data_IF_824824000573
#
_entry.id   IF_824824000573
#
_cell.length_a   1.000
_cell.length_b   1.000
_cell.length_c   1.000
_cell.angle_alpha   90.00
_cell.angle_beta   90.00
_cell.angle_gamma   90.00
#
_symmetry.space_group_name_H-M   'P 1'
#
loop_
_entity.id
_entity.type
_entity.pdbx_description
1 polymer ?
#
# COMPACT_ATOMS: atom_id res chain seq x y z
N UNK A 1 18.78 -18.27 -1.97
CA UNK A 1 17.57 -17.96 -1.42
C UNK A 1 17.56 -19.37 -0.18
N UNK A 2 17.80 -19.47 0.85
CA UNK A 2 17.45 -20.30 1.94
C UNK A 2 15.80 -20.74 2.22
N UNK A 3 15.62 -21.68 2.96
CA UNK A 3 14.11 -21.64 3.40
C UNK A 3 13.60 -20.35 4.68
N UNK A 4 14.37 -20.46 5.80
CA UNK A 4 14.62 -19.34 6.66
C UNK A 4 14.21 -17.73 5.92
N UNK A 5 14.82 -17.35 4.92
CA UNK A 5 15.06 -16.47 4.41
C UNK A 5 13.40 -16.38 3.17
N UNK A 6 13.61 -17.41 2.38
CA UNK A 6 12.13 -17.32 1.40
C UNK A 6 10.69 -17.22 3.00
N UNK A 7 11.11 -17.79 3.89
CA UNK A 7 9.94 -18.17 4.74
C UNK A 7 9.58 -16.54 5.47
N UNK A 8 10.65 -16.02 5.82
CA UNK A 8 10.84 -14.73 6.45
C UNK A 8 9.81 -13.76 5.78
N UNK A 9 10.59 -13.67 3.90
CA UNK A 9 9.81 -12.75 3.02
C UNK A 9 8.46 -13.12 2.51
N UNK A 10 8.26 -14.53 2.80
CA UNK A 10 6.75 -14.92 2.22
C UNK A 10 5.81 -14.39 3.77
N UNK A 11 6.39 -14.43 5.01
CA UNK A 11 5.77 -14.05 5.79
C UNK A 11 5.30 -12.61 5.90
N UNK A 12 6.68 -12.03 5.92
CA UNK A 12 6.04 -10.17 5.99
C UNK A 12 5.18 -10.16 4.62
N UNK A 13 5.28 -10.73 3.27
CA UNK A 13 4.40 -10.23 3.01
C UNK A 13 2.95 -10.54 2.56
N UNK A 14 2.71 -11.88 3.44
CA UNK A 14 1.60 -11.93 4.29
C UNK A 14 1.12 -10.76 5.01
N UNK A 15 1.86 -10.97 6.07
CA UNK A 15 1.52 -9.36 7.31
C UNK A 15 0.99 -8.47 6.72
N UNK A 16 1.92 -8.02 5.48
CA UNK A 16 1.92 -6.55 5.17
C UNK A 16 0.04 -6.36 4.26
N UNK A 17 -0.13 -7.67 3.69
CA UNK A 17 -1.33 -7.84 2.99
C UNK A 17 -2.64 -7.91 3.91
N UNK A 18 -2.44 -8.67 4.79
CA UNK A 18 -3.35 -8.22 6.39
C UNK A 18 -3.73 -7.49 7.18
N UNK A 19 -2.52 -6.55 7.38
CA UNK A 19 -2.45 -4.97 7.82
C UNK A 19 -3.14 -3.76 6.89
N UNK A 20 -2.30 -3.79 5.99
CA UNK A 20 -3.29 -3.03 4.82
C UNK A 20 -4.72 -3.26 4.56
N UNK A 21 -5.29 -4.63 4.29
CA UNK A 21 -6.65 -4.43 4.48
C UNK A 21 -7.55 -4.02 5.56
N UNK A 22 -6.98 -4.91 6.77
CA UNK A 22 -7.20 -4.14 7.84
C UNK A 22 -7.55 -2.63 8.28
N UNK A 23 -6.09 -1.94 7.98
CA UNK A 23 -6.43 -0.98 7.90
C UNK A 23 -7.29 -0.05 6.82
N UNK A 24 -7.46 -0.56 5.74
CA UNK A 24 -8.56 -0.11 4.49
C UNK A 24 -9.86 0.13 5.17
N UNK A 25 -10.20 -1.61 6.08
CA UNK A 25 -11.66 -1.42 6.46
C UNK A 25 -11.58 -0.46 7.76
N UNK A 26 -10.50 -0.44 8.54
CA UNK A 26 -10.84 0.80 9.25
C UNK A 26 -11.06 1.92 9.18
N UNK A 27 -10.39 2.42 8.72
CA UNK A 27 -10.17 3.79 7.76
C UNK A 27 -11.83 4.32 7.44
N UNK A 28 -12.23 3.44 6.65
CA UNK A 28 -13.47 3.58 5.96
C UNK A 28 -14.68 3.65 6.93
N UNK A 29 -14.90 2.40 7.73
CA UNK A 29 -15.53 2.10 8.88
C UNK A 29 -15.84 3.51 9.38
N UNK A 30 -14.24 3.82 10.38
CA UNK A 30 -14.05 4.33 11.07
C UNK A 30 -14.21 6.65 10.60
N UNK A 31 -14.64 6.58 9.70
CA UNK A 31 -14.78 7.81 8.69
C UNK A 31 -16.26 8.77 9.38
N UNK A 32 -17.08 7.92 10.01
CA UNK A 32 -18.22 8.84 10.34
C UNK A 32 -17.96 9.64 11.86
N UNK A 33 -16.42 8.90 12.50
CA UNK A 33 -16.45 9.08 13.63
C UNK A 33 -15.11 10.78 14.00
N UNK A 34 -14.77 10.65 12.55
CA UNK A 34 -14.63 12.47 12.81
C UNK A 34 -14.86 13.47 12.12
N UNK A 35 -14.78 14.36 12.34
CA UNK A 35 -14.94 15.77 11.83
C UNK A 35 -15.18 15.68 10.64
N UNK A 36 -16.19 16.67 9.86
CA UNK A 36 -16.62 16.72 9.00
C UNK A 36 -15.94 17.33 7.57
N UNK A 37 -14.51 18.49 8.23
CA UNK A 37 -13.48 18.68 7.41
C UNK A 37 -12.05 17.43 7.08
N UNK A 38 -12.05 16.64 7.85
CA UNK A 38 -11.60 15.39 7.61
C UNK A 38 -11.82 14.51 6.85
N UNK A 39 -13.15 13.48 6.69
CA UNK A 39 -13.66 12.54 6.08
C UNK A 39 -12.75 12.31 4.68
N UNK A 40 -12.52 13.46 3.99
CA UNK A 40 -11.85 13.73 2.59
C UNK A 40 -10.90 12.98 3.31
N UNK A 41 -9.77 13.04 3.96
CA UNK A 41 -8.35 12.61 4.23
C UNK A 41 -8.65 11.12 4.57
N UNK A 42 -9.25 11.10 5.44
CA UNK A 42 -9.61 9.09 5.96
C UNK A 42 -9.99 8.29 4.68
N UNK A 43 -10.88 9.12 3.97
CA UNK A 43 -11.16 8.02 2.82
C UNK A 43 -9.85 8.44 2.04
N UNK A 44 -9.10 8.74 1.54
CA UNK A 44 -7.70 9.28 0.94
C UNK A 44 -7.00 7.89 1.55
N UNK A 45 -7.02 7.93 3.33
CA UNK A 45 -6.41 7.22 3.52
C UNK A 45 -6.52 5.88 3.28
N UNK A 46 -7.75 5.74 3.75
CA UNK A 46 -8.22 3.76 3.06
C UNK A 46 -7.84 3.63 1.67
N UNK A 47 -7.96 4.48 0.36
CA UNK A 47 -7.51 4.33 -0.55
C UNK A 47 -5.94 4.52 -0.84
N UNK A 48 -5.66 4.94 0.32
CA UNK A 48 -3.93 4.62 0.02
C UNK A 48 -3.24 3.07 0.48
N UNK A 49 -3.89 2.87 1.71
CA UNK A 49 -4.42 1.18 1.83
C UNK A 49 -4.67 0.10 1.12
N UNK A 50 -5.84 0.49 0.34
CA UNK A 50 -6.24 -0.31 -0.66
C UNK A 50 -5.59 -0.89 -1.68
N UNK A 51 -4.81 0.36 -2.34
CA UNK A 51 -3.56 0.47 -3.46
C UNK A 51 -2.53 -0.37 -3.22
N UNK A 52 -1.95 -0.49 -1.55
CA UNK A 52 -0.86 -0.94 -1.09
C UNK A 52 -1.16 -2.40 -0.96
N UNK A 53 -2.62 -2.65 -0.19
CA UNK A 53 -3.24 -4.25 -0.11
C UNK A 53 -2.57 -5.01 -1.45
N UNK A 54 -3.98 -4.39 -2.65
CA UNK A 54 -3.08 -4.67 -3.69
C UNK A 54 -2.27 -5.24 -4.50
N UNK A 55 -1.08 -4.33 -4.26
CA UNK A 55 0.39 -4.17 -4.61
C UNK A 55 0.77 -5.31 -3.88
N UNK A 56 0.78 -5.11 -2.73
CA UNK A 56 1.43 -6.31 -1.68
C UNK A 56 1.26 -7.89 -2.34
N UNK A 57 -0.28 -7.73 -2.57
CA UNK A 57 -1.44 -9.03 -2.54
C UNK A 57 -0.63 -9.80 -4.26
N UNK A 58 -0.28 -8.99 -5.15
CA UNK A 58 0.48 -8.99 -6.71
C UNK A 58 1.58 -9.56 -6.13
N UNK A 59 2.61 -8.77 -5.50
CA UNK A 59 4.20 -9.51 -5.11
C UNK A 59 3.89 -10.30 -4.32
N UNK A 60 3.27 -11.24 -3.35
CA UNK A 60 3.26 -12.38 -3.07
C UNK A 60 3.06 -13.40 -3.54
N UNK A 61 1.77 -13.50 -4.86
CA UNK A 61 1.76 -14.13 -5.82
C UNK A 61 3.12 -14.45 -7.07
N UNK A 62 3.53 -13.25 -7.20
CA UNK A 62 5.15 -13.47 -7.93
C UNK A 62 5.82 -13.96 -7.45
N UNK A 63 6.21 -13.35 -5.81
CA UNK A 63 7.42 -14.29 -4.77
C UNK A 63 7.07 -16.32 -5.10
N UNK A 64 5.70 -16.53 -4.85
CA UNK A 64 5.04 -17.67 -5.05
C UNK A 64 5.60 -18.30 -6.73
N UNK A 65 5.33 -17.72 -7.46
CA UNK A 65 5.68 -18.16 -9.08
C UNK A 65 7.51 -18.11 -9.03
N UNK A 66 8.01 -17.09 -8.45
CA UNK A 66 9.49 -17.32 -8.89
C UNK A 66 10.13 -18.04 -8.18
N UNK A 67 9.67 -18.87 -6.63
CA UNK A 67 10.43 -19.86 -6.06
C UNK A 67 9.05 -21.06 -6.14
N UNK A 68 10.09 -22.48 -5.91
CA UNK A 68 9.25 -23.14 -5.59
C UNK A 68 10.30 -23.79 -3.99
N UNK A 69 9.26 -24.70 -3.31
CA UNK A 69 9.81 -25.30 -1.91
C UNK A 69 9.43 -26.79 -2.16
N UNK A 70 10.81 -27.88 -2.29
CA UNK A 70 10.32 -28.86 -2.55
C UNK A 70 11.61 -29.72 -1.66
N UNK A 71 10.99 -30.85 -0.74
CA UNK A 71 11.66 -31.23 0.05
C UNK A 71 12.68 -30.40 1.12
N UNK A 72 11.97 -29.18 1.66
CA UNK A 72 12.76 -28.25 2.35
C UNK A 72 14.04 -27.45 1.47
N UNK A 73 14.16 -27.56 0.23
CA UNK A 73 14.95 -26.99 -0.31
C UNK A 73 14.42 -25.91 -1.34
N UNK A 74 14.73 -24.74 -1.39
CA UNK A 74 14.02 -23.57 -2.27
C UNK A 74 14.94 -23.41 -3.69
N UNK A 75 14.04 -23.49 -4.18
CA UNK A 75 14.97 -23.12 -6.23
C UNK A 75 13.73 -22.48 -6.59
N UNK A 76 14.86 -21.55 -7.35
CA UNK A 76 14.20 -20.30 -8.58
C UNK A 76 13.91 -21.32 -9.82
N UNK A 77 12.02 -21.01 -9.73
CA UNK A 77 11.78 -21.27 -11.14
C UNK A 77 11.91 -21.01 -12.40
N UNK A 78 12.81 -20.00 -12.30
CA UNK A 78 13.03 -19.38 -13.64
C UNK A 78 12.08 -17.71 -14.20
N UNK A 79 10.98 -17.87 -13.50
CA UNK A 79 10.06 -17.10 -13.80
C UNK A 79 10.49 -15.97 -12.63
N UNK A 80 10.76 -14.61 -13.29
CA UNK A 80 11.53 -13.59 -12.60
C UNK A 80 10.26 -13.03 -11.04
N UNK A 81 10.88 -12.66 -10.15
CA UNK A 81 10.18 -11.58 -9.02
C UNK A 81 9.67 -10.42 -10.23
N UNK A 82 8.73 -9.84 -9.46
CA UNK A 82 8.19 -8.80 -10.16
C UNK A 82 8.09 -7.70 -9.45
N UNK A 83 9.21 -6.76 -9.04
CA UNK A 83 9.49 -5.65 -8.36
C UNK A 83 8.79 -4.07 -8.85
N UNK A 84 8.49 -4.49 -10.09
CA UNK A 84 7.54 -2.76 -10.89
C UNK A 84 6.29 -2.91 -10.17
N UNK A 85 5.70 -3.77 -9.35
CA UNK A 85 4.47 -3.55 -8.66
C UNK A 85 4.61 -2.76 -7.26
N UNK A 86 5.91 -2.14 -7.05
CA UNK A 86 6.48 -1.27 -5.85
C UNK A 86 6.14 -0.07 -6.30
N UNK A 87 6.60 -0.27 -8.01
CA UNK A 87 7.25 1.43 -8.04
C UNK A 87 5.25 1.74 -8.85
N UNK A 88 4.82 1.31 -9.25
CA UNK A 88 3.30 1.36 -9.52
C UNK A 88 2.07 1.30 -8.03
N UNK A 89 2.92 1.31 -7.41
CA UNK A 89 2.11 1.27 -5.55
C UNK A 89 2.43 2.80 -5.63
N UNK A 90 3.88 2.88 -5.41
CA UNK A 90 4.41 4.43 -5.41
C UNK A 90 3.85 5.65 -5.94
N UNK A 91 3.99 5.72 -7.76
CA UNK A 91 3.33 6.40 -8.44
C UNK A 91 1.83 6.74 -8.02
N UNK A 92 0.94 5.87 -7.71
CA UNK A 92 -0.35 6.28 -6.90
C UNK A 92 -0.62 6.19 -5.89
N UNK A 93 0.27 6.00 -4.73
CA UNK A 93 0.02 6.81 -3.41
C UNK A 93 0.88 8.03 -2.69
N UNK A 94 1.67 7.85 -3.22
CA UNK A 94 3.19 9.05 -3.14
C UNK A 94 2.09 10.05 -3.51
N UNK A 95 1.36 10.41 -4.19
CA UNK A 95 0.75 11.70 -4.48
C UNK A 95 -0.64 11.59 -3.96
N UNK A 96 -0.91 10.54 -3.30
CA UNK A 96 -2.23 10.67 -2.63
C UNK A 96 -2.06 11.33 -0.60
N UNK A 97 -1.03 10.76 -0.21
CA UNK A 97 -0.40 11.15 1.04
C UNK A 97 -0.31 12.47 0.69
N UNK A 98 0.29 12.95 0.00
CA UNK A 98 0.90 14.41 -0.39
C UNK A 98 -0.71 15.30 -0.40
N UNK A 99 -1.64 14.62 -0.78
CA UNK A 99 -2.70 15.06 -0.84
C UNK A 99 -3.70 15.53 0.30
N UNK A 100 -3.34 14.10 1.15
CA UNK A 100 -3.86 14.37 2.09
C UNK A 100 -3.33 14.89 3.62
N UNK A 101 -1.77 14.88 3.25
CA UNK A 101 -1.09 15.70 4.27
C UNK A 101 -1.89 17.48 3.98
N UNK A 102 -2.25 17.82 2.78
CA UNK A 102 -2.65 18.90 2.88
C UNK A 102 -3.83 19.36 3.27
N UNK A 103 -4.81 18.33 3.06
CA UNK A 103 -6.17 18.02 3.75
C UNK A 103 -6.28 18.11 4.76
N UNK A 104 -5.28 18.01 5.91
CA UNK A 104 -5.26 17.81 7.49
C UNK A 104 -4.80 19.16 7.98
N UNK A 105 -3.92 19.99 7.15
CA UNK A 105 -3.48 21.49 7.98
C UNK A 105 -4.23 22.41 7.88
N UNK A 106 -5.80 22.40 7.80
CA UNK A 106 -6.97 23.23 7.79
C UNK A 106 -6.66 24.30 7.30
N UNK A 107 -6.03 24.53 5.91
CA UNK A 107 -5.99 25.72 5.10
C UNK A 107 -7.11 25.88 4.31
N UNK A 108 -7.05 27.19 3.84
CA UNK A 108 -8.69 28.06 3.03
C UNK A 108 -8.33 27.05 1.98
N UNK A 109 -9.58 26.82 1.37
CA UNK A 109 -10.15 25.81 0.08
C UNK A 109 -9.37 26.38 -0.91
N UNK A 110 -8.73 27.54 -1.26
CA UNK A 110 -8.43 28.23 -2.37
C UNK A 110 -6.60 27.65 -2.30
N UNK A 111 -6.09 28.05 -0.80
CA UNK A 111 -4.69 27.08 -0.56
C UNK A 111 -4.61 25.88 -0.70
N UNK A 112 -5.68 25.20 -0.33
CA UNK A 112 -5.66 23.29 -0.44
C UNK A 112 -5.70 23.14 -1.67
N UNK A 113 -6.69 23.47 -3.08
CA UNK A 113 -6.28 23.39 -4.19
C UNK A 113 -5.49 24.04 -4.73
N UNK A 114 -4.58 25.52 -4.00
CA UNK A 114 -3.63 25.19 -4.96
C UNK A 114 -2.39 24.52 -4.64
N UNK A 115 -1.91 24.09 -3.05
CA UNK A 115 -0.91 23.55 -2.67
C UNK A 115 -0.77 21.81 -3.22
N UNK A 116 -2.33 21.22 -2.82
CA UNK A 116 -2.46 20.17 -3.75
C UNK A 116 -1.91 20.08 -5.32
N UNK A 117 -1.89 20.80 -6.12
CA UNK A 117 -1.76 20.84 -7.69
C UNK A 117 -0.06 21.43 -7.75
N UNK A 118 0.62 21.99 -6.95
CA UNK A 118 1.41 22.48 -6.69
C UNK A 118 2.76 21.42 -6.34
N UNK A 119 2.22 20.72 -4.83
CA UNK A 119 3.10 20.00 -4.23
C UNK A 119 2.70 18.39 -4.75
N UNK A 120 1.13 17.94 -5.19
CA UNK A 120 1.14 16.69 -5.83
C UNK A 120 1.76 16.01 -6.39
N UNK A 121 2.25 16.93 -7.62
CA UNK A 121 2.61 16.68 -9.11
C UNK A 121 1.50 16.98 -10.50
#
# INVERSE_FOLDING_TARGET
MDLSQFSLVYNSLSFGIATFGAATAFFWLNRSQVDRRYRTAITISGIVTLVAFYHYFRMFESLGNAFQVKGGTVSATGVPFNDAYRYVDWLLTVPLLVAELILVMGLSAAETRSRVLTLGG
#
